data_IF_062844881078
#
_entry.id   IF_062844881078
#
_cell.length_a   1.000
_cell.length_b   1.000
_cell.length_c   1.000
_cell.angle_alpha   90.00
_cell.angle_beta   90.00
_cell.angle_gamma   90.00
#
_symmetry.space_group_name_H-M   'P 1'
#
loop_
_entity.id
_entity.type
_entity.pdbx_description
1 polymer ?
#
# COMPACT_ATOMS: atom_id res chain seq x y z
N UNK A 1 -14.74 10.41 -19.05
CA UNK A 1 -13.78 11.28 -19.83
C UNK A 1 -13.99 11.07 -21.06
N UNK A 2 -14.47 12.12 -21.67
CA UNK A 2 -14.74 12.40 -23.02
C UNK A 2 -13.49 12.71 -23.76
N UNK A 3 -12.54 12.49 -24.84
CA UNK A 3 -11.77 13.31 -25.66
C UNK A 3 -12.56 14.00 -26.81
N UNK A 4 -13.56 13.59 -26.88
CA UNK A 4 -14.74 14.39 -28.34
C UNK A 4 -15.00 15.68 -27.37
N UNK A 5 -14.56 17.14 -28.11
CA UNK A 5 -14.96 18.36 -28.04
C UNK A 5 -13.87 18.93 -26.69
N UNK A 6 -12.83 18.22 -26.08
CA UNK A 6 -12.22 18.75 -25.08
C UNK A 6 -11.56 19.88 -26.00
N UNK A 7 -11.20 20.98 -25.29
CA UNK A 7 -10.55 22.22 -25.68
C UNK A 7 -8.98 21.93 -25.45
N UNK A 8 -7.85 21.21 -25.61
CA UNK A 8 -6.80 21.20 -24.93
C UNK A 8 -6.32 22.38 -24.21
N UNK A 9 -6.37 23.31 -24.54
CA UNK A 9 -5.87 24.64 -24.22
C UNK A 9 -6.98 25.32 -22.60
N UNK A 10 -7.91 25.26 -23.26
CA UNK A 10 -8.96 26.15 -22.07
C UNK A 10 -9.21 25.70 -21.83
N UNK A 11 -9.72 24.26 -21.08
CA UNK A 11 -10.20 23.09 -20.64
C UNK A 11 -9.23 22.48 -19.27
N UNK A 12 -8.22 22.63 -20.39
CA UNK A 12 -6.51 22.57 -18.93
C UNK A 12 -6.39 23.64 -18.33
N UNK A 13 -6.13 24.59 -18.97
CA UNK A 13 -6.22 25.78 -17.89
C UNK A 13 -7.28 25.84 -17.21
N UNK A 14 -8.68 25.98 -17.71
CA UNK A 14 -9.29 25.95 -16.49
C UNK A 14 -9.35 25.02 -15.16
N UNK A 15 -8.44 23.32 -15.59
CA UNK A 15 -8.32 22.30 -14.74
C UNK A 15 -7.24 23.27 -13.44
N UNK A 16 -5.97 23.80 -14.31
CA UNK A 16 -5.06 24.50 -13.80
C UNK A 16 -5.68 25.34 -12.48
N UNK A 17 -6.45 26.05 -13.37
CA UNK A 17 -6.40 27.33 -12.26
C UNK A 17 -7.56 26.63 -10.65
N UNK A 18 -8.15 26.11 -11.48
CA UNK A 18 -8.78 24.73 -9.51
C UNK A 18 -8.11 24.55 -9.40
N UNK A 19 -6.99 23.41 -9.86
CA UNK A 19 -5.71 23.09 -8.98
C UNK A 19 -5.16 24.30 -8.34
N UNK A 20 -4.80 25.40 -8.87
CA UNK A 20 -4.32 26.25 -7.72
C UNK A 20 -5.45 26.98 -6.61
N UNK A 21 -6.13 27.21 -6.86
CA UNK A 21 -7.69 27.57 -5.63
C UNK A 21 -7.60 26.21 -4.55
N UNK A 22 -7.29 25.18 -5.02
CA UNK A 22 -7.46 24.13 -4.32
C UNK A 22 -6.32 24.06 -3.20
N UNK A 23 -5.31 24.22 -3.71
CA UNK A 23 -3.78 24.62 -2.95
C UNK A 23 -4.40 25.75 -2.27
N UNK A 24 -4.16 26.44 -2.73
CA UNK A 24 -4.72 28.04 -1.81
C UNK A 24 -5.75 27.81 -0.62
N UNK A 25 -6.65 26.97 -1.13
CA UNK A 25 -7.63 26.46 -0.20
C UNK A 25 -7.13 25.83 1.27
N UNK A 26 -6.10 24.63 0.40
CA UNK A 26 -5.68 23.74 1.80
C UNK A 26 -4.92 24.68 2.29
N UNK A 27 -3.89 25.97 1.97
CA UNK A 27 -2.45 26.45 2.88
C UNK A 27 -3.70 27.39 3.29
N UNK A 28 -4.41 28.48 2.70
CA UNK A 28 -4.99 29.27 3.47
C UNK A 28 -6.16 28.96 4.61
N UNK A 29 -6.08 28.08 4.89
CA UNK A 29 -7.21 27.16 5.27
C UNK A 29 -8.86 27.89 5.02
N UNK A 30 -9.20 28.19 4.35
CA UNK A 30 -10.29 28.69 3.72
C UNK A 30 -11.29 27.64 2.85
N UNK A 31 -12.79 28.41 2.80
CA UNK A 31 -13.44 27.35 2.11
C UNK A 31 -14.04 25.85 2.90
N UNK A 32 -14.40 25.42 1.70
CA UNK A 32 -15.21 24.00 2.53
C UNK A 32 -13.64 22.65 2.28
N UNK A 33 -12.95 22.81 2.13
CA UNK A 33 -11.42 21.73 2.07
C UNK A 33 -10.70 22.40 3.20
N UNK A 34 -11.22 21.61 4.20
CA UNK A 34 -10.47 21.34 5.93
C UNK A 34 -9.82 20.01 5.73
N UNK A 35 -8.53 19.73 5.26
CA UNK A 35 -7.29 18.48 5.35
C UNK A 35 -6.76 18.42 7.00
N UNK A 36 -7.11 19.51 7.55
CA UNK A 36 -6.12 20.13 8.81
C UNK A 36 -6.67 18.31 9.82
N UNK A 37 -7.10 17.37 9.30
CA UNK A 37 -7.22 16.08 10.14
C UNK A 37 -6.84 15.01 9.14
N UNK A 38 -6.59 15.34 8.13
CA UNK A 38 -6.31 14.49 6.87
C UNK A 38 -7.39 13.97 5.97
N UNK A 39 -6.99 13.28 4.72
CA UNK A 39 -7.90 13.49 4.15
C UNK A 39 -9.02 11.76 4.07
N UNK A 40 -8.51 11.59 4.51
CA UNK A 40 -9.49 9.86 5.12
C UNK A 40 -10.35 10.70 6.30
N UNK A 41 -10.13 12.08 6.89
CA UNK A 41 -11.02 12.00 7.70
C UNK A 41 -11.88 13.16 7.13
N UNK A 42 -11.50 14.00 6.03
CA UNK A 42 -12.44 14.59 5.57
C UNK A 42 -12.86 13.72 4.42
N UNK A 43 -12.85 12.84 3.77
CA UNK A 43 -13.58 12.10 2.92
C UNK A 43 -14.66 11.47 3.59
N UNK A 44 -14.85 10.78 4.71
CA UNK A 44 -15.55 10.42 5.74
C UNK A 44 -16.51 11.11 6.09
N UNK A 45 -15.92 12.39 6.44
CA UNK A 45 -16.95 13.34 7.01
C UNK A 45 -18.04 13.82 5.57
N UNK A 46 -17.38 14.10 4.55
CA UNK A 46 -18.11 14.12 3.31
C UNK A 46 -18.75 13.23 2.61
N UNK A 47 -18.46 11.82 2.93
CA UNK A 47 -19.32 10.67 2.32
C UNK A 47 -20.55 10.53 3.44
N UNK A 48 -20.20 11.43 4.69
CA UNK A 48 -22.09 11.26 5.42
C UNK A 48 -22.70 12.10 5.12
N UNK A 49 -22.67 13.03 4.65
CA UNK A 49 -23.16 14.13 3.55
C UNK A 49 -23.47 14.04 2.31
N UNK A 50 -22.76 13.36 1.77
CA UNK A 50 -23.02 13.13 0.08
C UNK A 50 -22.90 11.87 -0.68
N UNK A 51 -23.01 11.05 0.43
CA UNK A 51 -22.84 9.61 0.16
C UNK A 51 -21.47 8.73 -0.18
N UNK A 52 -21.50 7.52 -0.27
CA UNK A 52 -20.15 6.54 -0.23
C UNK A 52 -19.30 6.80 -1.31
N UNK A 53 -19.61 7.14 -2.49
CA UNK A 53 -19.42 7.37 -3.67
C UNK A 53 -18.46 8.35 -3.68
N UNK A 54 -18.28 9.67 -2.70
CA UNK A 54 -16.80 10.29 -2.37
C UNK A 54 -15.62 9.79 -1.76
N UNK A 55 -16.18 8.92 -0.83
CA UNK A 55 -14.95 8.03 -0.40
C UNK A 55 -14.25 6.84 -1.41
N UNK A 56 -15.27 6.47 -1.73
CA UNK A 56 -15.00 5.42 -2.87
C UNK A 56 -14.36 5.89 -4.38
N UNK A 57 -14.35 7.23 -4.23
CA UNK A 57 -13.54 7.70 -5.23
C UNK A 57 -11.76 7.81 -4.41
N UNK A 58 -11.66 7.73 -3.61
CA UNK A 58 -9.97 7.84 -2.72
C UNK A 58 -9.67 6.77 -2.74
N UNK A 59 -8.30 6.08 -3.18
CA UNK A 59 -7.54 5.11 -3.10
C UNK A 59 -6.52 5.26 -1.97
N UNK A 60 -6.50 4.61 -0.93
CA UNK A 60 -6.11 4.95 0.74
C UNK A 60 -5.98 3.75 1.02
N UNK A 61 -4.67 3.35 1.79
CA UNK A 61 -4.06 2.15 2.71
C UNK A 61 -4.82 3.00 4.25
N UNK A 62 -5.92 2.33 4.95
CA UNK A 62 -6.56 3.18 6.42
C UNK A 62 -5.53 2.08 7.29
N UNK A 63 -5.17 2.89 8.58
CA UNK A 63 -4.14 2.68 9.60
C UNK A 63 -4.70 3.29 11.00
N UNK A 64 -5.03 2.51 12.04
CA UNK A 64 -5.75 2.88 13.00
C UNK A 64 -6.75 3.53 13.11
N UNK A 65 -7.08 4.48 13.75
CA UNK A 65 -8.37 6.03 14.11
C UNK A 65 -7.93 7.62 13.11
N UNK A 66 -6.69 7.81 12.72
CA UNK A 66 -6.99 8.95 11.71
C UNK A 66 -5.54 8.33 10.77
N UNK A 67 -4.73 7.38 10.69
CA UNK A 67 -3.69 6.98 9.60
C UNK A 67 -4.04 6.87 8.40
N UNK A 68 -3.52 6.99 7.39
CA UNK A 68 -4.04 6.66 6.14
C UNK A 68 -2.38 6.85 5.17
N UNK A 69 -2.28 6.05 3.89
CA UNK A 69 -1.28 6.98 2.77
C UNK A 69 -2.18 6.62 1.85
N UNK A 70 -1.77 7.26 0.50
CA UNK A 70 -2.33 7.20 -0.85
C UNK A 70 -1.31 5.88 -1.22
N UNK A 71 -1.44 5.37 -1.99
CA UNK A 71 -0.08 3.87 -2.52
C UNK A 71 1.06 4.47 -3.64
N UNK A 72 1.89 3.86 -3.55
CA UNK A 72 2.82 4.51 -4.95
C UNK A 72 2.27 4.28 -6.03
N UNK A 73 2.81 4.49 -7.29
CA UNK A 73 2.58 4.98 -8.17
C UNK A 73 2.94 3.20 -9.26
N UNK A 74 3.19 2.01 -8.30
CA UNK A 74 3.10 0.74 -8.66
C UNK A 74 1.51 0.12 -8.98
N UNK A 75 1.51 -0.28 -9.62
CA UNK A 75 0.30 -1.01 -10.11
C UNK A 75 -0.01 -2.40 -10.25
N UNK A 76 0.36 -2.64 -8.46
CA UNK A 76 0.23 -3.69 -7.55
C UNK A 76 -0.49 -4.33 -6.56
N UNK A 77 -0.81 -5.49 -6.18
CA UNK A 77 -1.95 -5.72 -4.76
C UNK A 77 -0.85 -5.15 -3.44
N UNK A 78 0.75 -5.22 -3.64
CA UNK A 78 1.15 -5.57 -2.24
C UNK A 78 0.82 -4.43 -2.13
N UNK A 79 0.87 -3.27 -2.85
CA UNK A 79 0.93 -1.34 -2.25
C UNK A 79 -0.20 -1.06 -1.31
N UNK A 80 -1.44 -2.71 -1.65
CA UNK A 80 -2.31 -2.65 -0.38
C UNK A 80 -2.30 -3.39 0.53
N UNK A 81 -1.12 -4.25 0.72
CA UNK A 81 -1.61 -5.12 1.72
C UNK A 81 -1.44 -4.50 3.26
N UNK A 82 -2.03 -5.32 4.22
CA UNK A 82 -2.05 -4.86 5.38
C UNK A 82 -0.49 -4.34 6.48
N UNK A 83 0.13 -3.60 5.53
CA UNK A 83 1.75 -3.84 6.75
C UNK A 83 1.43 -2.91 7.84
N UNK A 84 2.18 -2.62 8.51
CA UNK A 84 1.81 -1.91 9.51
C UNK A 84 2.68 -0.42 9.78
N UNK A 85 3.55 -0.10 8.54
CA UNK A 85 3.91 1.18 8.35
C UNK A 85 3.52 1.03 6.71
N UNK A 86 2.26 1.78 6.53
CA UNK A 86 2.33 2.02 4.68
C UNK A 86 3.13 3.17 4.08
N UNK A 87 3.85 3.21 2.86
CA UNK A 87 4.43 4.37 2.77
C UNK A 87 5.63 4.26 2.98
N UNK A 88 6.17 3.75 3.58
CA UNK A 88 7.49 2.45 3.36
C UNK A 88 7.25 1.44 2.57
N UNK A 89 8.11 0.97 1.99
CA UNK A 89 7.87 0.16 0.73
C UNK A 89 8.58 -1.59 1.21
N UNK A 90 8.00 -1.72 2.38
CA UNK A 90 7.48 -2.66 3.17
C UNK A 90 7.02 -3.81 2.27
N UNK A 91 6.95 -3.41 1.20
CA UNK A 91 6.09 -4.86 0.67
C UNK A 91 6.58 -4.96 -1.21
N UNK A 92 6.70 -6.21 -1.32
CA UNK A 92 6.66 -6.12 -2.74
C UNK A 92 5.73 -5.26 -3.84
N UNK A 93 6.59 -4.92 -4.57
CA UNK A 93 5.88 -3.86 -5.59
C UNK A 93 6.04 -4.82 -6.69
N UNK A 94 6.48 -5.51 -7.11
CA UNK A 94 7.20 -6.47 -8.20
C UNK A 94 5.45 -6.77 -9.47
N UNK A 95 5.97 -6.85 -10.73
CA UNK A 95 4.71 -6.93 -10.92
C UNK A 95 4.32 -8.11 -11.39
N UNK A 96 4.58 -9.64 -10.88
CA UNK A 96 4.42 -10.58 -11.16
C UNK A 96 3.30 -11.00 -10.31
N UNK A 97 2.07 -11.71 -10.41
CA UNK A 97 1.48 -12.13 -9.68
C UNK A 97 1.66 -13.13 -8.22
N UNK A 98 1.36 -12.97 -7.37
CA UNK A 98 1.75 -13.48 -6.22
C UNK A 98 0.40 -13.86 -5.42
N UNK A 99 0.12 -15.33 -4.96
CA UNK A 99 -1.26 -15.63 -3.65
C UNK A 99 -1.25 -14.41 -2.68
N UNK A 100 -2.17 -13.77 -2.14
CA UNK A 100 -2.06 -13.39 -1.15
C UNK A 100 -1.50 -13.79 0.00
N UNK A 101 -1.58 -14.64 0.28
CA UNK A 101 -1.33 -15.53 1.35
C UNK A 101 0.14 -15.47 0.80
N UNK A 102 0.84 -16.15 0.68
CA UNK A 102 2.46 -15.86 0.09
C UNK A 102 2.81 -14.28 -0.42
N UNK A 103 2.11 -13.68 -0.78
CA UNK A 103 2.43 -12.48 -0.87
C UNK A 103 2.27 -11.19 0.54
N UNK A 104 1.44 -11.65 1.54
CA UNK A 104 1.67 -11.68 2.64
C UNK A 104 2.74 -11.83 3.92
N UNK A 105 3.62 -13.30 2.93
CA UNK A 105 4.99 -13.56 3.57
C UNK A 105 6.28 -12.71 3.08
N UNK A 106 6.04 -12.28 1.53
CA UNK A 106 7.49 -11.74 0.99
C UNK A 106 7.38 -10.41 1.38
N UNK A 107 5.63 -10.00 1.76
CA UNK A 107 5.89 -8.30 1.87
C UNK A 107 6.57 -8.21 3.92
N UNK A 108 6.74 -9.32 4.39
CA UNK A 108 7.55 -9.37 5.54
C UNK A 108 8.27 -9.61 5.47
N UNK A 109 9.23 -10.64 4.45
CA UNK A 109 10.63 -10.48 4.24
C UNK A 109 11.14 -9.59 3.71
N UNK A 110 10.40 -8.58 2.81
CA UNK A 110 10.56 -7.13 2.60
C UNK A 110 10.96 -6.06 3.78
N UNK A 111 9.89 -5.85 4.37
CA UNK A 111 10.10 -5.17 5.35
C UNK A 111 11.55 -5.40 6.64
N UNK A 112 11.72 -6.81 6.41
CA UNK A 112 12.85 -7.14 7.69
C UNK A 112 14.21 -6.55 6.73
N UNK A 113 14.11 -6.43 5.53
CA UNK A 113 15.49 -6.28 4.71
C UNK A 113 15.53 -4.88 4.95
N UNK A 114 14.29 -3.92 4.69
CA UNK A 114 13.98 -2.42 4.31
C UNK A 114 14.61 -2.39 6.02
N UNK A 115 14.37 -2.42 6.79
CA UNK A 115 14.97 -2.39 8.44
C UNK A 115 15.90 -2.39 8.33
N UNK A 116 16.94 -3.49 7.92
CA UNK A 116 18.60 -3.62 7.72
C UNK A 116 18.81 -2.01 7.19
N UNK A 117 18.58 -1.33 6.31
CA UNK A 117 18.55 -1.11 5.11
C UNK A 117 18.34 1.04 5.76
N UNK A 118 17.24 0.83 6.52
CA UNK A 118 16.81 2.45 7.79
C UNK A 118 17.63 2.15 8.73
N UNK A 119 17.78 0.68 9.65
CA UNK A 119 18.41 0.99 10.78
C UNK A 119 20.27 1.47 10.64
N UNK A 120 20.31 0.77 9.63
CA UNK A 120 21.76 1.78 9.46
C UNK A 120 22.38 2.64 8.74
N UNK A 121 21.02 3.26 8.47
CA UNK A 121 21.17 5.06 7.71
C UNK A 121 21.60 4.75 6.38
N UNK A 122 21.12 3.65 5.82
CA UNK A 122 21.82 3.56 4.33
C UNK A 122 20.46 4.22 3.45
N UNK A 123 20.57 5.02 1.87
CA UNK A 123 19.71 5.09 1.36
C UNK A 123 19.17 4.33 0.36
N UNK A 124 17.88 4.18 0.80
CA UNK A 124 17.22 3.20 0.39
C UNK A 124 17.66 2.54 -1.65
N UNK A 125 18.11 3.67 -2.43
CA UNK A 125 18.73 3.56 -3.59
C UNK A 125 19.94 2.16 -3.29
N UNK A 126 20.36 2.12 -2.02
CA UNK A 126 21.42 1.18 -2.46
C UNK A 126 20.94 -0.88 -2.21
N UNK A 127 19.20 -0.82 -2.08
CA UNK A 127 19.03 -1.77 -1.87
C UNK A 127 19.24 -3.08 -2.84
N UNK A 128 19.45 -3.88 -2.04
CA UNK A 128 19.82 -5.81 -2.95
C UNK A 128 21.20 -5.61 -2.65
N UNK A 129 22.32 -5.05 -2.46
CA UNK A 129 23.48 -5.10 -2.18
C UNK A 129 23.38 -4.50 -0.60
N UNK A 130 23.25 -3.50 -0.49
CA UNK A 130 23.36 -2.78 0.86
C UNK A 130 23.07 -3.64 1.80
N UNK A 131 21.72 -4.65 1.38
CA UNK A 131 21.07 -5.27 2.71
C UNK A 131 21.81 -6.87 2.91
N UNK A 132 22.85 -6.89 1.88
CA UNK A 132 23.59 -8.48 2.39
C UNK A 132 25.20 -7.93 2.74
N UNK A 133 25.44 -6.44 2.55
CA UNK A 133 26.94 -5.99 2.91
C UNK A 133 26.77 -5.16 4.22
N UNK A 134 25.14 -5.07 4.53
CA UNK A 134 25.26 -4.13 5.77
C UNK A 134 25.80 -5.16 7.30
N UNK A 135 25.36 -6.19 7.24
CA UNK A 135 25.69 -7.31 8.40
C UNK A 135 26.98 -7.53 8.46
N UNK A 136 27.86 -7.78 7.34
CA UNK A 136 29.38 -8.00 7.24
C UNK A 136 29.75 -6.47 7.38
N UNK A 137 29.23 -5.59 7.50
CA UNK A 137 30.08 -3.93 7.70
C UNK A 137 29.62 -3.81 9.10
N UNK A 138 29.31 -4.28 9.65
CA UNK A 138 28.43 -4.17 11.53
C UNK A 138 29.62 -5.62 11.78
N UNK A 139 29.63 -6.44 11.25
CA UNK A 139 30.30 -7.42 11.80
C UNK A 139 32.02 -7.29 11.82
N UNK A 140 32.72 -6.65 10.60
CA UNK A 140 34.13 -5.67 10.33
C UNK A 140 34.26 -4.60 11.49
N UNK A 141 33.56 -3.74 12.00
CA UNK A 141 33.39 -2.86 12.43
C UNK A 141 33.55 -3.19 14.01
N UNK A 142 32.45 -3.92 14.08
CA UNK A 142 31.80 -3.96 15.87
C UNK A 142 31.89 -5.16 16.22
N UNK A 143 31.96 -6.31 15.38
CA UNK A 143 31.57 -7.38 15.57
C UNK A 143 30.08 -8.29 16.22
N UNK A 144 29.18 -7.74 16.06
CA UNK A 144 28.12 -7.64 16.40
C UNK A 144 26.75 -7.81 15.85
N UNK A 145 26.94 -8.59 14.13
CA UNK A 145 26.17 -9.26 13.38
C UNK A 145 25.17 -9.81 13.60
N UNK A 146 25.34 -10.90 13.94
CA UNK A 146 24.19 -11.75 14.95
C UNK A 146 23.54 -10.80 16.15
N UNK A 147 24.05 -10.38 16.85
CA UNK A 147 23.00 -9.52 17.55
C UNK A 147 22.14 -8.30 17.04
N UNK A 148 22.45 -7.49 15.66
CA UNK A 148 22.11 -6.51 15.01
C UNK A 148 21.01 -7.05 14.40
N UNK A 149 21.42 -8.73 13.50
CA UNK A 149 20.23 -9.21 12.82
C UNK A 149 19.13 -9.75 13.37
N UNK A 150 19.34 -10.09 15.41
CA UNK A 150 18.43 -10.39 16.01
C UNK A 150 17.15 -9.45 16.56
N UNK A 151 18.14 -7.99 16.84
CA UNK A 151 17.50 -6.89 17.32
C UNK A 151 16.13 -6.47 15.62
N UNK A 152 17.10 -6.58 14.48
CA UNK A 152 16.41 -6.16 13.36
C UNK A 152 14.60 -7.10 13.39
N UNK A 153 14.69 -9.00 13.61
CA UNK A 153 13.49 -9.49 13.57
C UNK A 153 12.91 -8.90 14.88
N UNK A 154 13.25 -9.02 16.22
CA UNK A 154 12.45 -8.56 16.99
C UNK A 154 12.03 -7.04 16.93
N UNK A 155 12.71 -6.27 16.21
CA UNK A 155 12.07 -4.82 15.89
C UNK A 155 10.61 -5.28 14.72
N UNK A 156 11.06 -5.73 13.83
CA UNK A 156 9.68 -6.24 12.89
C UNK A 156 9.09 -6.72 13.67
N UNK A 157 8.73 -8.18 14.27
CA UNK A 157 7.92 -8.59 15.14
C UNK A 157 7.14 -7.20 16.29
N UNK A 158 7.66 -6.57 16.47
CA UNK A 158 6.82 -5.86 17.48
C UNK A 158 6.42 -4.70 16.58
N UNK A 159 6.89 -4.29 15.64
CA UNK A 159 6.08 -3.10 14.66
C UNK A 159 5.01 -3.48 14.58
N UNK A 160 5.09 -5.16 13.74
CA UNK A 160 3.73 -5.94 13.43
C UNK A 160 3.02 -6.15 14.62
N UNK A 161 3.28 -6.66 15.54
CA UNK A 161 2.50 -6.15 17.17
C UNK A 161 1.83 -5.20 17.05
N UNK A 162 2.09 -4.08 16.51
CA UNK A 162 1.02 -2.75 16.68
C UNK A 162 0.57 -2.56 15.53
N UNK A 163 0.56 -3.35 14.50
CA UNK A 163 0.00 -3.45 13.53
C UNK A 163 -1.86 -2.99 13.41
N UNK A 164 -2.40 -1.79 12.89
CA UNK A 164 -3.50 -1.69 13.15
C UNK A 164 -3.93 -1.24 11.82
N UNK A 165 -3.74 -1.93 10.52
CA UNK A 165 -4.07 -2.05 9.28
C UNK A 165 -5.91 -2.14 9.32
N UNK A 166 -6.50 -1.70 8.71
CA UNK A 166 -7.76 -1.22 8.53
C UNK A 166 -8.09 -2.16 6.81
N UNK A 167 -9.36 -3.26 6.83
CA UNK A 167 -9.60 -3.56 5.48
C UNK A 167 -10.25 -2.16 4.40
N UNK A 168 -9.79 -2.52 3.32
CA UNK A 168 -10.43 -1.90 2.19
C UNK A 168 -11.51 -0.66 2.65
N UNK A 169 -11.64 0.69 3.12
CA UNK A 169 -12.87 1.34 3.38
C UNK A 169 -13.35 1.54 1.61
N UNK A 170 -12.75 1.91 0.71
CA UNK A 170 -12.91 2.41 -0.64
C UNK A 170 -13.10 1.22 -1.47
N UNK A 171 -14.07 1.21 -2.34
CA UNK A 171 -14.30 -0.03 -3.25
C UNK A 171 -13.03 0.72 -4.23
N UNK A 172 -12.32 1.50 -4.59
CA UNK A 172 -11.42 1.94 -5.33
C UNK A 172 -10.39 0.95 -5.01
N UNK A 173 -10.24 0.75 -3.88
CA UNK A 173 -8.92 -0.53 -3.81
C UNK A 173 -9.25 -1.66 -3.82
N UNK A 174 -10.59 -2.21 -4.10
CA UNK A 174 -10.88 -3.48 -5.03
C UNK A 174 -11.21 -4.07 -6.07
N UNK A 175 -11.56 -2.46 -7.24
CA UNK A 175 -11.48 -2.20 -8.83
C UNK A 175 -9.87 -2.37 -8.88
N UNK A 176 -8.92 -1.48 -7.98
CA UNK A 176 -7.51 -1.75 -8.28
C UNK A 176 -7.02 -3.06 -8.16
N UNK A 177 -7.42 -4.10 -7.12
CA UNK A 177 -6.58 -4.91 -7.16
C UNK A 177 -7.52 -5.72 -8.67
N UNK A 178 -8.75 -5.95 -8.56
CA UNK A 178 -9.12 -6.54 -9.38
C UNK A 178 -8.95 -6.39 -11.04
N UNK A 179 -8.75 -4.99 -11.08
CA UNK A 179 -8.11 -4.85 -12.80
C UNK A 179 -6.76 -5.11 -12.37
N UNK A 180 -5.54 -5.16 -11.72
CA UNK A 180 -4.45 -5.76 -11.86
C UNK A 180 -4.55 -6.98 -12.02
N UNK A 181 -5.42 -8.22 -11.66
CA UNK A 181 -5.48 -9.57 -11.72
C UNK A 181 -5.89 -9.77 -13.23
N UNK A 182 -6.95 -8.96 -13.44
CA UNK A 182 -7.74 -9.15 -14.93
C UNK A 182 -6.30 -8.26 -16.00
N UNK A 183 -5.66 -7.53 -15.73
CA UNK A 183 -4.42 -7.46 -17.14
C UNK A 183 -3.62 -8.26 -16.58
N UNK A 184 -3.40 -9.26 -15.86
CA UNK A 184 -2.63 -10.00 -15.56
C UNK A 184 -2.84 -11.32 -16.50
N UNK A 185 -4.19 -11.31 -16.50
CA UNK A 185 -4.92 -12.53 -17.37
C UNK A 185 -5.04 -12.08 -18.69
N UNK A 186 -5.34 -11.09 -18.72
CA UNK A 186 -5.77 -10.40 -20.66
C UNK A 186 -4.46 -9.81 -21.52
N UNK A 187 -3.76 -9.17 -21.00
CA UNK A 187 -2.62 -8.71 -21.06
C UNK A 187 -1.18 -9.33 -20.85
N UNK A 188 -1.12 -10.15 -19.59
CA UNK A 188 0.51 -10.47 -19.77
C UNK A 188 0.28 -11.98 -19.74
N UNK A 189 -0.99 -12.77 -19.98
CA UNK A 189 -1.34 -14.06 -20.50
C UNK A 189 -1.37 -15.02 -19.35
N UNK A 190 -0.81 -14.54 -18.02
CA UNK A 190 -1.10 -15.75 -16.92
C UNK A 190 -2.11 -16.10 -16.79
N UNK A 191 -1.95 -17.46 -16.69
CA UNK A 191 -2.95 -18.39 -16.31
C UNK A 191 -2.88 -19.43 -15.42
N UNK A 192 -1.86 -18.63 -14.37
CA UNK A 192 -2.16 -19.52 -12.88
C UNK A 192 -3.23 -19.72 -12.10
N UNK A 193 -3.72 -20.67 -11.94
CA UNK A 193 -4.79 -21.28 -11.63
C UNK A 193 -5.18 -20.66 -10.37
N UNK A 194 -4.58 -20.11 -9.33
CA UNK A 194 -5.16 -19.06 -8.34
C UNK A 194 -5.62 -17.53 -8.90
N UNK A 195 -4.83 -17.37 -9.99
CA UNK A 195 -5.12 -16.09 -10.38
C UNK A 195 -6.47 -15.81 -10.93
N UNK A 196 -6.39 -17.29 -11.54
CA UNK A 196 -8.08 -17.53 -12.24
C UNK A 196 -8.98 -17.36 -10.82
N UNK A 197 -8.73 -18.19 -10.39
CA UNK A 197 -9.55 -18.41 -8.85
C UNK A 197 -9.83 -16.94 -8.28
N UNK A 198 -9.11 -15.87 -8.12
CA UNK A 198 -9.42 -14.56 -7.37
C UNK A 198 -10.05 -14.45 -8.40
N UNK A 199 -9.69 -13.79 -9.47
CA UNK A 199 -10.22 -13.35 -10.54
C UNK A 199 -11.86 -13.64 -10.45
N UNK A 200 -12.27 -15.02 -10.58
CA UNK A 200 -13.61 -16.17 -10.31
C UNK A 200 -14.59 -15.40 -8.87
N UNK A 201 -13.78 -15.25 -8.01
CA UNK A 201 -14.47 -15.09 -6.83
C UNK A 201 -14.53 -13.21 -6.33
N UNK A 202 -13.66 -12.57 -7.22
CA UNK A 202 -13.74 -11.12 -7.36
C UNK A 202 -15.38 -10.72 -8.57
N UNK A 203 -14.94 -11.46 -9.52
CA UNK A 203 -16.61 -11.52 -10.69
C UNK A 203 -17.98 -11.71 -9.67
N UNK A 204 -17.48 -13.03 -8.85
CA UNK A 204 -19.06 -13.20 -8.30
C UNK A 204 -19.28 -12.48 -7.05
N UNK A 205 -18.63 -12.09 -6.49
CA UNK A 205 -19.19 -11.63 -4.84
C UNK A 205 -17.58 -10.65 -4.43
N UNK A 206 -17.57 -9.24 -5.35
CA UNK A 206 -16.74 -8.46 -5.06
C UNK A 206 -16.45 -7.45 -3.81
N UNK A 207 -16.99 -7.96 -2.94
CA UNK A 207 -16.76 -7.68 -1.72
C UNK A 207 -16.64 -8.85 -0.62
N UNK A 208 -17.04 -9.67 -0.83
CA UNK A 208 -16.42 -10.84 -0.11
C UNK A 208 -15.10 -11.62 -0.57
N UNK A 209 -15.21 -11.49 -1.32
CA UNK A 209 -13.39 -11.70 -2.16
C UNK A 209 -12.32 -11.14 -1.97
N UNK A 210 -13.09 -9.64 -1.47
CA UNK A 210 -11.87 -8.65 -1.05
C UNK A 210 -10.93 -8.32 -0.09
N UNK A 211 -12.21 -8.69 0.78
CA UNK A 211 -11.63 -9.56 2.37
C UNK A 211 -11.37 -10.10 2.94
N UNK A 212 -11.43 -11.58 1.96
CA UNK A 212 -11.24 -12.80 2.03
C UNK A 212 -9.31 -12.74 1.66
N UNK A 213 -9.34 -11.61 0.16
CA UNK A 213 -7.98 -11.37 -0.40
C UNK A 213 -7.67 -11.12 0.33
N UNK A 214 -7.83 -9.39 1.00
CA UNK A 214 -7.01 -8.62 2.17
C UNK A 214 -6.38 -9.71 3.13
N UNK A 215 -7.46 -10.75 3.98
CA UNK A 215 -7.33 -11.41 5.15
C UNK A 215 -5.77 -12.18 5.11
N UNK A 216 -6.09 -12.77 3.69
CA UNK A 216 -5.22 -13.76 3.36
C UNK A 216 -3.32 -13.17 3.46
N UNK A 217 -3.43 -11.92 2.76
CA UNK A 217 -2.27 -11.34 3.19
C UNK A 217 -2.04 -10.71 4.11
N UNK A 218 -2.80 -10.50 5.36
CA UNK A 218 -2.66 -10.53 6.55
C UNK A 218 -2.10 -11.61 7.57
N UNK A 219 -3.12 -12.87 6.95
CA UNK A 219 -2.40 -14.37 7.83
C UNK A 219 -1.25 -14.45 7.32
N UNK A 220 -0.77 -14.29 5.99
CA UNK A 220 0.79 -14.52 5.75
C UNK A 220 1.77 -13.33 6.37
N UNK A 221 1.21 -12.34 6.84
CA UNK A 221 2.49 -11.52 7.59
C UNK A 221 2.35 -11.52 8.73
N UNK A 222 1.48 -12.04 9.35
CA UNK A 222 1.24 -12.49 11.03
C UNK A 222 2.26 -13.64 11.06
N UNK A 223 2.40 -14.92 10.17
CA UNK A 223 2.61 -16.01 9.92
C UNK A 223 3.94 -15.87 10.29
N UNK A 224 4.80 -14.71 9.25
CA UNK A 224 6.08 -14.41 9.05
C UNK A 224 6.56 -13.40 10.42
N UNK A 225 6.02 -12.47 10.74
CA UNK A 225 6.40 -11.46 11.62
C UNK A 225 6.02 -11.83 13.11
N UNK A 226 6.06 -13.18 13.94
CA UNK A 226 6.32 -13.43 14.85
C UNK A 226 7.41 -13.47 16.10
N UNK A 227 7.37 -13.43 16.96
CA UNK A 227 8.51 -13.40 17.86
C UNK A 227 9.22 -14.85 18.16
N UNK A 228 8.13 -15.78 18.45
CA UNK A 228 7.67 -17.27 19.08
C UNK A 228 7.33 -18.18 17.52
N UNK A 229 7.85 -18.95 17.24
CA UNK A 229 7.32 -20.21 15.96
C UNK A 229 6.91 -21.37 16.78
#
# INVERSE_FOLDING_TARGET
FSPDGFRVVEDSNHNANLGIQLIDSIIERRGILDLSEGARKFARRTARKKGKVVLDSFLYNANARKGWSVPNQYWTPGVLSPMPIAGKYYMVYGNDFIPPRELGRQNSARMIQELIIDNAGFCRFHRTWAEEMIPEIIESLFGLKEEFLANIAITASRINSRNSSIFWESERNMDYVLTFLKRKRDVDGCTDPELLHWIERFETNKHEAALEFWYEMHKGTHESLREFE
#
